data_IF_469112086173
#
_entry.id   IF_469112086173
#
_cell.length_a   1.000
_cell.length_b   1.000
_cell.length_c   1.000
_cell.angle_alpha   90.00
_cell.angle_beta   90.00
_cell.angle_gamma   90.00
#
_symmetry.space_group_name_H-M   'P 1'
#
loop_
_entity.id
_entity.type
_entity.pdbx_description
1 polymer ?
#
# COMPACT_ATOMS: atom_id res chain seq x y z
N UNK A 1 -7.93 12.46 -10.55
CA UNK A 1 -7.29 11.45 -9.92
C UNK A 1 -6.89 12.57 -8.36
N UNK A 2 -6.96 14.06 -8.44
CA UNK A 2 -6.46 14.82 -7.24
C UNK A 2 -6.75 14.27 -6.03
N UNK A 3 -7.92 14.22 -5.57
CA UNK A 3 -8.67 13.60 -4.50
C UNK A 3 -8.24 12.20 -4.26
N UNK A 4 -8.05 11.52 -5.12
CA UNK A 4 -7.32 10.14 -5.27
C UNK A 4 -6.03 10.08 -4.43
N UNK A 5 -5.30 10.90 -5.28
CA UNK A 5 -3.72 10.98 -4.39
C UNK A 5 -3.81 11.25 -3.16
N UNK A 6 -4.86 12.75 -2.85
CA UNK A 6 -4.41 13.01 -1.34
C UNK A 6 -4.82 12.10 -0.68
N UNK A 7 -5.66 10.81 -0.71
CA UNK A 7 -6.40 9.86 0.29
C UNK A 7 -5.20 8.64 0.30
N UNK A 8 -4.50 8.30 -0.88
CA UNK A 8 -3.19 7.71 -0.92
C UNK A 8 -2.07 7.84 -0.56
N UNK A 9 -1.78 9.41 -0.33
CA UNK A 9 -0.71 10.03 0.33
C UNK A 9 -1.15 9.78 2.19
N UNK A 10 -2.22 10.23 2.09
CA UNK A 10 -2.58 10.04 3.90
C UNK A 10 -2.74 8.83 4.41
N UNK A 11 -3.46 7.95 3.46
CA UNK A 11 -3.12 6.48 4.16
C UNK A 11 -1.89 5.89 3.88
N UNK A 12 -0.67 5.82 2.75
CA UNK A 12 0.68 5.32 2.55
C UNK A 12 1.51 5.80 3.89
N UNK A 13 1.26 7.66 4.16
CA UNK A 13 1.64 8.20 5.58
C UNK A 13 1.42 7.30 6.64
N UNK A 14 -0.11 7.41 7.05
CA UNK A 14 -0.27 7.00 8.15
C UNK A 14 0.18 5.46 8.22
N UNK A 15 0.31 4.64 7.41
CA UNK A 15 0.62 3.12 7.74
C UNK A 15 2.44 2.99 7.35
N UNK A 16 3.43 4.40 7.00
CA UNK A 16 4.64 4.62 6.79
C UNK A 16 4.56 5.02 9.16
N UNK A 17 4.21 6.37 9.00
CA UNK A 17 4.66 6.37 10.13
C UNK A 17 4.23 4.92 11.38
N UNK A 18 2.83 4.47 11.25
CA UNK A 18 2.88 3.38 12.31
C UNK A 18 4.10 2.09 12.06
N UNK A 19 4.46 1.98 10.98
CA UNK A 19 5.61 0.65 10.91
C UNK A 19 6.29 1.24 11.22
N UNK A 20 6.88 2.74 11.24
CA UNK A 20 8.66 3.62 12.36
C UNK A 20 8.23 3.55 13.43
N UNK A 21 7.03 3.79 14.31
CA UNK A 21 6.98 3.64 16.03
C UNK A 21 6.62 2.41 16.56
N UNK A 22 7.10 2.60 17.80
CA UNK A 22 7.12 1.50 18.61
C UNK A 22 6.55 0.29 18.66
N UNK A 23 6.42 -0.69 18.25
CA UNK A 23 5.54 -1.95 18.39
C UNK A 23 4.45 -1.51 20.00
N UNK A 24 2.96 -1.38 18.98
CA UNK A 24 2.41 -1.13 20.86
C UNK A 24 2.73 -2.22 21.74
N UNK A 25 2.91 -1.66 22.75
CA UNK A 25 2.37 -2.11 24.49
C UNK A 25 1.41 -1.78 24.32
N UNK A 26 0.84 -2.81 24.56
CA UNK A 26 -1.19 -3.20 25.19
C UNK A 26 -1.21 -1.59 25.87
N UNK A 27 -1.07 -0.44 25.89
CA UNK A 27 -1.47 1.08 26.23
C UNK A 27 -2.88 1.13 24.57
N UNK A 28 -3.75 1.34 25.19
CA UNK A 28 -5.23 1.28 24.31
C UNK A 28 -5.46 3.00 23.94
N UNK A 29 -4.44 3.95 24.38
CA UNK A 29 -4.35 5.51 24.31
C UNK A 29 -4.04 6.01 23.27
N UNK A 30 -2.55 5.33 22.81
CA UNK A 30 -1.88 5.76 21.53
C UNK A 30 -2.49 5.38 20.27
N UNK A 31 -3.33 4.81 20.29
CA UNK A 31 -4.13 4.51 19.00
C UNK A 31 -5.49 5.52 18.49
N UNK A 32 -5.85 6.18 19.20
CA UNK A 32 -6.86 6.82 19.41
C UNK A 32 -6.83 8.35 18.31
N UNK A 33 -5.13 8.43 18.45
CA UNK A 33 -4.69 9.95 18.01
C UNK A 33 -4.29 9.83 16.31
N UNK A 34 -4.39 8.23 15.89
CA UNK A 34 -3.67 8.26 14.52
C UNK A 34 -4.89 8.92 13.77
N UNK A 35 -6.42 8.19 13.73
CA UNK A 35 -7.31 8.91 12.57
C UNK A 35 -7.43 10.32 13.14
N UNK A 36 -7.62 11.10 13.89
CA UNK A 36 -7.07 12.44 13.79
C UNK A 36 -6.54 13.09 13.45
N UNK A 37 -4.97 12.47 13.55
CA UNK A 37 -3.98 13.06 12.99
C UNK A 37 -3.81 13.26 11.67
N UNK A 38 -4.16 11.47 11.27
CA UNK A 38 -4.32 11.63 9.22
C UNK A 38 -5.57 12.34 8.76
N UNK A 39 -6.70 12.44 9.16
CA UNK A 39 -7.98 13.07 8.92
C UNK A 39 -7.47 14.54 8.97
N UNK A 40 -6.84 15.55 10.14
CA UNK A 40 -6.22 16.75 9.92
C UNK A 40 -5.04 16.48 8.58
N UNK A 41 -4.15 15.97 8.57
CA UNK A 41 -3.35 15.84 7.24
C UNK A 41 -4.14 15.72 5.90
N UNK A 42 -4.85 15.09 5.81
CA UNK A 42 -5.97 15.08 5.05
C UNK A 42 -6.46 16.44 4.51
N UNK A 43 -6.89 16.81 5.15
CA UNK A 43 -7.53 18.04 5.12
C UNK A 43 -7.01 19.53 4.75
N UNK A 44 -5.92 19.26 5.51
CA UNK A 44 -4.31 19.97 5.02
C UNK A 44 -4.17 20.22 3.49
N UNK A 45 -3.73 18.54 3.43
CA UNK A 45 -3.13 18.73 1.90
C UNK A 45 -4.31 19.26 0.88
N UNK A 46 -5.19 18.66 1.05
CA UNK A 46 -6.70 19.16 0.40
C UNK A 46 -6.87 20.43 0.07
N UNK A 47 -6.48 21.10 1.37
CA UNK A 47 -6.75 22.52 1.05
C UNK A 47 -5.32 23.48 0.57
N UNK A 48 -4.46 22.62 1.04
CA UNK A 48 -2.82 23.16 0.02
C UNK A 48 -3.28 22.77 -1.43
N UNK A 49 -3.54 21.83 -1.86
CA UNK A 49 -4.44 21.54 -3.45
C UNK A 49 -5.12 22.23 -4.21
N UNK A 50 -5.84 23.19 -3.20
CA UNK A 50 -7.19 23.61 -3.66
C UNK A 50 -8.56 22.95 -3.84
N UNK A 51 -8.34 21.72 -3.90
CA UNK A 51 -9.15 20.52 -3.94
C UNK A 51 -10.52 21.07 -2.75
N UNK A 52 -10.81 21.78 -2.22
CA UNK A 52 -11.59 22.00 -1.34
C UNK A 52 -12.59 23.46 -1.82
N UNK A 53 -12.04 23.88 -3.30
CA UNK A 53 -12.66 25.01 -3.98
C UNK A 53 -14.00 25.15 -5.03
N UNK A 54 -14.25 23.51 -4.73
CA UNK A 54 -15.99 23.31 -5.50
C UNK A 54 -16.37 22.23 -5.01
N UNK A 55 -17.65 21.75 -4.98
CA UNK A 55 -18.42 21.08 -4.59
C UNK A 55 -18.44 19.39 -4.69
N UNK A 56 -17.59 19.28 -5.93
CA UNK A 56 -17.13 18.24 -6.31
C UNK A 56 -15.78 17.96 -5.56
N UNK A 57 -15.26 18.68 -5.39
CA UNK A 57 -13.77 18.66 -4.47
C UNK A 57 -13.78 18.44 -3.09
N UNK A 58 -14.96 18.84 -2.48
CA UNK A 58 -15.38 19.12 -0.57
C UNK A 58 -15.50 17.42 -0.85
N UNK A 59 -17.07 17.34 -1.83
CA UNK A 59 -17.60 16.25 -1.52
C UNK A 59 -16.76 14.79 -1.92
N UNK A 60 -16.38 14.98 -2.67
CA UNK A 60 -15.10 13.46 -2.83
C UNK A 60 -14.07 13.71 -1.74
N UNK A 61 -13.55 14.69 -0.92
CA UNK A 61 -12.63 15.51 -0.18
C UNK A 61 -13.40 14.40 1.38
N UNK A 62 -14.79 14.55 1.33
CA UNK A 62 -15.40 14.20 2.54
C UNK A 62 -15.81 12.48 2.04
N UNK A 63 -15.76 11.49 1.26
CA UNK A 63 -15.86 10.41 1.05
C UNK A 63 -14.33 10.05 1.18
N UNK A 64 -13.24 10.73 0.88
CA UNK A 64 -11.66 10.72 1.50
C UNK A 64 -11.37 10.51 2.94
N UNK A 65 -12.13 11.25 3.32
CA UNK A 65 -11.88 11.65 4.72
C UNK A 65 -12.94 10.01 5.51
N UNK A 66 -13.92 9.78 5.33
CA UNK A 66 -15.00 8.72 5.69
C UNK A 66 -13.69 7.22 5.01
N UNK A 67 -13.56 7.04 3.95
CA UNK A 67 -12.47 5.77 3.60
C UNK A 67 -10.86 5.86 4.42
N UNK A 68 -10.58 6.62 4.41
CA UNK A 68 -9.16 7.14 5.51
C UNK A 68 -9.49 6.40 6.49
N UNK A 69 -10.72 7.22 7.41
CA UNK A 69 -11.00 6.21 9.07
C UNK A 69 -11.41 5.08 8.57
N UNK A 70 -12.02 4.78 7.90
CA UNK A 70 -12.99 3.35 8.18
C UNK A 70 -11.63 2.48 7.75
N UNK A 71 -10.44 2.48 6.98
CA UNK A 71 -9.49 1.64 6.72
C UNK A 71 -8.62 1.92 7.82
N UNK A 72 -8.34 3.09 8.55
CA UNK A 72 -7.38 3.23 9.77
C UNK A 72 -7.84 2.12 10.74
N UNK A 73 -9.44 2.44 10.76
CA UNK A 73 -9.88 1.86 11.90
C UNK A 73 -9.84 0.03 11.92
N UNK A 74 -10.41 -0.57 10.46
CA UNK A 74 -10.19 -2.04 10.51
C UNK A 74 -9.24 -2.48 9.74
N UNK A 75 -8.01 -1.88 9.77
CA UNK A 75 -6.73 -2.02 9.44
C UNK A 75 -5.94 -2.52 10.59
N UNK A 76 -6.32 -1.44 12.15
CA UNK A 76 -5.81 -1.65 13.27
C UNK A 76 -6.92 -3.17 13.76
N UNK A 77 -8.10 -3.31 13.59
CA UNK A 77 -8.90 -4.68 13.70
C UNK A 77 -8.16 -5.60 12.69
N UNK A 78 -7.34 -5.85 11.68
CA UNK A 78 -7.02 -6.44 11.09
C UNK A 78 -5.42 -7.07 11.81
N UNK A 79 -4.81 -5.96 12.48
CA UNK A 79 -3.38 -5.90 13.27
C UNK A 79 -3.67 -6.69 14.42
N UNK A 80 -4.80 -6.80 14.94
CA UNK A 80 -5.51 -7.31 16.41
C UNK A 80 -5.99 -8.88 15.95
N UNK A 81 -5.79 -9.29 14.52
CA UNK A 81 -6.18 -10.54 14.32
C UNK A 81 -7.35 -10.97 13.23
N UNK A 82 -8.20 -9.83 13.64
CA UNK A 82 -9.69 -9.90 13.31
C UNK A 82 -10.10 -9.19 12.16
N UNK A 83 -10.63 -9.62 11.29
CA UNK A 83 -11.26 -8.75 9.89
C UNK A 83 -10.80 -7.88 8.75
N UNK A 84 -9.31 -9.24 8.74
CA UNK A 84 -9.20 -8.83 7.55
C UNK A 84 -9.39 -8.51 5.89
N UNK A 85 -10.58 -9.55 5.62
CA UNK A 85 -11.26 -9.74 4.34
C UNK A 85 -12.12 -8.20 4.43
N UNK A 86 -12.16 -7.50 5.56
CA UNK A 86 -13.29 -6.27 5.64
C UNK A 86 -12.32 -5.16 4.95
N UNK A 87 -10.83 -5.34 6.09
CA UNK A 87 -10.01 -4.58 5.96
C UNK A 87 -9.68 -4.33 4.76
N UNK A 88 -9.40 -5.32 3.68
CA UNK A 88 -8.94 -5.47 2.65
C UNK A 88 -10.36 -5.00 1.37
N UNK A 89 -11.37 -4.86 1.73
CA UNK A 89 -13.04 -4.41 1.20
C UNK A 89 -12.69 -3.29 1.93
N UNK A 90 -12.81 -2.32 2.37
CA UNK A 90 -12.23 -0.94 2.62
C UNK A 90 -11.80 -0.52 1.87
N UNK A 91 -10.41 -0.37 1.86
CA UNK A 91 -9.45 -0.56 1.41
C UNK A 91 -9.96 -0.32 -0.49
N UNK A 92 -10.17 -1.40 -0.94
CA UNK A 92 -10.82 -1.21 -2.30
C UNK A 92 -11.92 -0.82 -2.57
N UNK A 93 -12.65 -0.12 -1.99
CA UNK A 93 -13.83 0.80 -1.76
C UNK A 93 -13.46 1.85 -1.62
N UNK A 94 -13.14 2.19 -0.67
CA UNK A 94 -12.22 3.44 -0.54
C UNK A 94 -11.42 4.16 -1.62
N UNK A 95 -10.75 3.11 -2.28
CA UNK A 95 -10.15 3.51 -3.58
C UNK A 95 -11.17 3.89 -4.97
N UNK A 96 -12.09 2.43 -5.35
CA UNK A 96 -12.84 2.10 -6.14
C UNK A 96 -14.03 3.62 -6.07
N UNK A 97 -14.54 3.83 -4.70
CA UNK A 97 -15.75 4.89 -5.03
C UNK A 97 -14.87 6.27 -5.47
N UNK A 98 -13.15 6.75 -5.56
CA UNK A 98 -12.21 8.05 -5.93
C UNK A 98 -12.27 7.55 -7.37
N UNK A 99 -11.88 6.51 -7.77
CA UNK A 99 -11.67 6.22 -8.95
C UNK A 99 -12.74 6.47 -10.01
N UNK A 100 -14.11 5.75 -9.38
CA UNK A 100 -15.29 6.00 -10.35
C UNK A 100 -16.01 7.56 -10.11
N UNK A 101 -15.73 7.93 -9.55
CA UNK A 101 -16.06 9.39 -9.47
C UNK A 101 -14.85 10.39 -9.07
N UNK A 102 -13.75 10.10 -10.25
CA UNK A 102 -12.78 10.69 -10.16
C UNK A 102 -12.91 12.31 -11.10
N UNK A 103 -13.69 12.24 -11.82
CA UNK A 103 -14.22 12.94 -13.13
C UNK A 103 -14.71 14.34 -12.72
N UNK A 104 -15.14 14.47 -11.18
CA UNK A 104 -15.94 15.68 -10.38
C UNK A 104 -14.76 15.91 -9.52
N UNK A 105 -13.70 15.72 -9.19
CA UNK A 105 -12.07 16.06 -9.23
C UNK A 105 -12.00 17.19 -9.26
N UNK A 106 -11.65 18.44 -8.93
CA UNK A 106 -11.19 19.28 -9.24
C UNK A 106 -9.30 19.27 -9.74
N UNK A 107 -8.95 20.08 -10.56
CA UNK A 107 -7.34 20.10 -11.29
C UNK A 107 -6.54 20.25 -9.72
N UNK A 108 -5.38 19.70 -9.57
CA UNK A 108 -4.48 20.32 -8.49
C UNK A 108 -3.93 21.55 -8.68
N UNK A 109 -4.10 22.44 -7.68
CA UNK A 109 -3.62 23.86 -7.50
C UNK A 109 -3.28 24.35 -6.24
N UNK A 110 -3.80 25.78 -5.98
CA UNK A 110 -3.63 26.53 -5.25
C UNK A 110 -1.66 26.48 -5.06
N UNK A 111 -1.30 26.17 -3.00
CA UNK A 111 -0.06 27.09 -2.80
C UNK A 111 1.06 25.18 -3.41
N UNK A 112 0.37 24.16 -3.17
CA UNK A 112 1.15 23.18 -4.06
C UNK A 112 1.81 22.95 -5.14
N UNK A 113 0.70 24.13 -6.19
CA UNK A 113 0.91 24.21 -8.01
C UNK A 113 1.97 24.94 -7.99
N UNK A 114 2.16 26.22 -7.24
CA UNK A 114 2.48 27.11 -7.15
C UNK A 114 3.87 26.91 -6.88
N UNK A 115 4.06 26.51 -5.31
CA UNK A 115 5.43 25.32 -4.87
C UNK A 115 6.17 24.82 -5.82
N UNK A 116 5.69 23.95 -6.44
CA UNK A 116 6.14 23.12 -8.06
C UNK A 116 6.60 23.70 -9.23
N UNK A 117 6.05 24.77 -9.22
CA UNK A 117 6.26 25.42 -10.16
C UNK A 117 7.70 26.62 -10.22
N UNK A 118 7.67 26.95 -8.96
CA UNK A 118 8.79 27.63 -8.39
C UNK A 118 9.81 26.96 -8.26
N UNK A 119 9.85 25.38 -7.66
CA UNK A 119 11.08 24.52 -7.27
C UNK A 119 11.80 24.30 -8.68
N UNK A 120 11.67 24.58 -10.24
CA UNK A 120 12.69 24.57 -11.70
C UNK A 120 13.19 23.18 -11.23
N UNK A 121 12.45 21.94 -11.34
CA UNK A 121 12.66 20.77 -10.87
C UNK A 121 13.50 20.12 -12.39
N UNK A 122 13.89 19.71 -12.41
CA UNK A 122 14.59 19.13 -14.10
C UNK A 122 13.50 18.23 -14.80
N UNK A 123 12.85 17.40 -14.14
CA UNK A 123 11.60 17.12 -14.19
C UNK A 123 10.42 17.60 -13.62
N UNK A 124 9.75 18.14 -14.30
CA UNK A 124 8.71 19.02 -13.74
C UNK A 124 7.22 17.98 -14.35
N UNK A 125 6.86 17.42 -13.36
CA UNK A 125 5.68 16.69 -13.52
C UNK A 125 4.37 18.11 -13.72
N UNK A 126 3.59 17.48 -14.22
CA UNK A 126 2.28 18.35 -14.17
C UNK A 126 1.76 17.95 -12.29
N UNK A 127 1.38 19.09 -12.01
CA UNK A 127 0.79 19.23 -10.00
C UNK A 127 0.44 17.71 -9.84
N UNK A 128 -1.14 17.53 -10.59
CA UNK A 128 -1.97 15.99 -10.57
C UNK A 128 -1.00 14.95 -10.43
N UNK A 129 0.05 15.13 -11.53
CA UNK A 129 1.04 13.53 -11.44
C UNK A 129 1.81 13.33 -10.55
N UNK A 130 2.11 14.48 -10.52
CA UNK A 130 3.46 14.67 -8.94
C UNK A 130 2.55 13.85 -7.77
N UNK A 131 1.48 14.72 -7.23
CA UNK A 131 0.69 14.48 -6.09
C UNK A 131 0.14 12.81 -6.48
N UNK A 132 0.17 12.04 -7.77
CA UNK A 132 -0.32 10.91 -7.89
C UNK A 132 1.02 9.90 -7.73
N UNK A 133 1.90 10.66 -8.14
CA UNK A 133 3.44 9.43 -8.05
C UNK A 133 3.81 9.31 -6.57
N UNK A 134 3.61 10.73 -5.89
CA UNK A 134 3.98 10.33 -4.53
C UNK A 134 2.93 9.98 -3.65
N UNK A 135 1.46 9.79 -3.79
CA UNK A 135 1.21 8.25 -3.24
C UNK A 135 1.12 7.57 -3.60
N UNK A 136 1.28 6.88 -4.48
CA UNK A 136 1.86 5.61 -4.96
C UNK A 136 3.02 5.46 -4.74
N UNK A 137 4.15 5.85 -4.58
CA UNK A 137 5.19 5.72 -3.89
C UNK A 137 5.08 5.30 -2.49
N UNK A 138 4.01 6.04 -1.55
CA UNK A 138 3.94 5.81 -0.47
C UNK A 138 3.39 4.54 0.14
N UNK A 139 2.01 4.32 -0.73
CA UNK A 139 1.72 2.96 -0.79
C UNK A 139 2.75 1.89 -1.42
N UNK A 140 3.22 2.11 -2.08
CA UNK A 140 4.62 0.99 -2.26
C UNK A 140 5.16 0.74 -1.15
N UNK A 141 5.33 1.53 -0.77
CA UNK A 141 6.30 1.48 0.78
C UNK A 141 6.04 1.15 2.24
N UNK A 142 4.31 1.92 2.19
CA UNK A 142 4.23 0.71 3.63
C UNK A 142 2.59 0.09 3.71
N UNK A 143 2.07 0.50 3.18
CA UNK A 143 0.55 -0.08 2.78
C UNK A 143 0.45 -1.19 1.71
N UNK A 144 1.72 -1.37 0.88
CA UNK A 144 1.16 -2.65 0.09
C UNK A 144 1.64 -3.89 1.17
N UNK A 145 2.99 -3.74 1.75
CA UNK A 145 3.45 -4.60 2.63
C UNK A 145 1.63 -5.03 3.50
N UNK A 146 1.20 -4.42 4.15
CA UNK A 146 -0.14 -4.69 4.37
C UNK A 146 -1.10 -5.07 4.00
N UNK A 147 -1.20 -4.69 2.45
CA UNK A 147 -2.25 -5.45 1.79
C UNK A 147 -1.57 -6.89 1.39
N UNK A 148 -0.63 -6.85 0.83
CA UNK A 148 0.12 -8.37 1.07
C UNK A 148 -0.44 -9.33 1.95
N UNK A 149 -0.04 -8.76 3.25
CA UNK A 149 -0.32 -9.90 4.76
C UNK A 149 -1.87 -9.77 4.54
N UNK A 150 -2.95 -8.95 4.33
CA UNK A 150 -4.31 -8.90 4.57
C UNK A 150 -4.70 -10.01 3.37
N UNK A 151 -4.26 -9.98 2.27
CA UNK A 151 -4.71 -10.77 1.34
C UNK A 151 -4.33 -12.51 1.31
N UNK A 152 -2.63 -12.62 2.18
CA UNK A 152 -2.12 -13.70 2.67
C UNK A 152 -2.85 -14.33 3.70
N UNK A 153 -3.58 -13.95 4.86
CA UNK A 153 -4.27 -14.33 5.76
C UNK A 153 -5.75 -14.93 5.22
N UNK A 154 -6.30 -13.44 4.06
CA UNK A 154 -7.41 -13.90 3.41
C UNK A 154 -7.81 -15.36 3.08
N UNK A 155 -6.71 -15.69 2.08
CA UNK A 155 -6.24 -17.15 1.19
C UNK A 155 -6.28 -17.99 2.44
N UNK A 156 -5.91 -17.96 3.57
CA UNK A 156 -5.55 -18.85 4.70
C UNK A 156 -4.35 -19.64 4.07
N UNK A 157 -3.14 -18.87 3.72
CA UNK A 157 -1.57 -18.67 3.56
C UNK A 157 -0.55 -18.48 4.63
N UNK A 158 -1.32 -17.69 5.28
CA UNK A 158 -0.65 -17.15 6.72
C UNK A 158 -1.83 -17.02 7.99
N UNK A 159 -1.38 -17.46 8.88
CA UNK A 159 -1.72 -17.66 10.14
C UNK A 159 -2.24 -16.26 10.36
N UNK A 160 -4.09 -15.97 11.08
CA UNK A 160 -4.68 -15.03 11.64
C UNK A 160 -3.93 -13.90 13.04
N UNK A 161 -2.99 -14.57 13.41
CA UNK A 161 -2.61 -14.71 14.93
C UNK A 161 -0.59 -13.98 14.85
N UNK A 162 -0.44 -13.68 15.68
CA UNK A 162 1.11 -13.44 16.12
C UNK A 162 1.24 -15.07 15.87
N UNK A 163 2.32 -15.35 15.23
CA UNK A 163 2.92 -16.85 15.53
C UNK A 163 4.41 -16.93 16.29
N UNK A 164 3.55 -17.26 18.03
CA UNK A 164 4.55 -17.47 18.78
C UNK A 164 5.66 -18.62 19.00
N UNK A 165 7.00 -18.14 18.20
CA UNK A 165 8.35 -18.67 17.58
C UNK A 165 8.53 -18.63 16.01
N UNK A 166 7.63 -17.83 15.40
CA UNK A 166 8.19 -17.07 13.91
C UNK A 166 8.93 -15.72 14.45
N UNK A 167 10.58 -16.09 13.88
CA UNK A 167 11.67 -15.41 13.96
C UNK A 167 11.43 -13.75 13.79
N UNK A 168 10.83 -13.39 14.80
CA UNK A 168 10.37 -11.66 15.24
C UNK A 168 11.37 -11.11 15.19
N UNK A 169 12.41 -11.64 15.35
CA UNK A 169 14.36 -11.02 14.93
C UNK A 169 14.87 -11.05 13.39
N UNK A 170 13.95 -11.73 12.18
CA UNK A 170 15.68 -12.27 11.51
C UNK A 170 14.62 -11.02 10.27
N UNK A 171 15.76 -10.37 10.50
CA UNK A 171 16.28 -9.31 9.87
C UNK A 171 15.33 -7.85 9.23
N UNK A 172 15.42 -6.86 10.08
CA UNK A 172 15.07 -5.40 9.43
C UNK A 172 15.13 -5.23 7.83
N UNK A 173 15.94 -5.97 7.33
CA UNK A 173 16.40 -6.13 6.12
C UNK A 173 15.24 -6.89 4.99
N UNK A 174 14.41 -7.78 5.24
CA UNK A 174 13.22 -8.73 4.86
C UNK A 174 12.19 -7.21 4.56
N UNK A 175 11.77 -6.74 5.33
CA UNK A 175 11.01 -5.76 5.67
C UNK A 175 11.30 -4.53 4.24
N UNK A 176 12.52 -4.24 4.00
CA UNK A 176 12.60 -3.27 2.93
C UNK A 176 12.72 -3.75 1.31
N UNK A 177 13.19 -4.85 1.20
CA UNK A 177 13.30 -5.61 0.00
C UNK A 177 12.21 -5.36 -0.79
N UNK A 178 10.72 -5.98 -0.01
CA UNK A 178 9.72 -5.66 -0.44
C UNK A 178 9.20 -4.65 -1.46
N UNK A 179 8.91 -3.74 -0.76
CA UNK A 179 8.85 -2.48 -0.93
C UNK A 179 9.95 -1.68 -2.00
N UNK A 180 11.32 -2.44 -1.66
CA UNK A 180 12.14 -1.78 -3.14
C UNK A 180 11.90 -2.15 -4.79
N UNK A 181 11.93 -3.61 -4.44
CA UNK A 181 11.30 -4.03 -5.88
C UNK A 181 9.98 -3.59 -6.00
N UNK A 182 9.04 -2.85 -5.19
CA UNK A 182 7.79 -3.33 -6.29
C UNK A 182 8.07 -1.57 -6.09
N UNK A 183 9.07 -0.67 -5.49
CA UNK A 183 9.38 0.73 -6.24
C UNK A 183 10.14 0.37 -7.75
N UNK A 184 10.95 -0.47 -7.64
CA UNK A 184 11.84 -0.98 -9.28
C UNK A 184 10.67 -0.87 -10.23
N UNK A 185 9.90 -2.03 -9.91
CA UNK A 185 8.92 -2.34 -10.78
C UNK A 185 8.36 -0.97 -11.58
N UNK A 186 7.83 -0.34 -10.58
CA UNK A 186 6.55 0.89 -10.23
C UNK A 186 7.81 1.81 -11.54
N UNK A 187 8.98 2.47 -11.23
CA UNK A 187 10.14 3.24 -11.59
C UNK A 187 10.43 2.74 -12.66
N UNK A 188 10.78 1.63 -13.21
CA UNK A 188 11.00 0.99 -14.72
C UNK A 188 9.57 0.73 -15.75
N UNK A 189 8.62 0.62 -15.39
CA UNK A 189 7.08 0.75 -15.39
C UNK A 189 7.28 2.55 -16.07
N UNK A 190 7.27 3.38 -14.64
CA UNK A 190 7.14 4.71 -15.51
C UNK A 190 8.42 5.16 -16.38
N UNK A 191 9.20 4.37 -16.44
CA UNK A 191 10.44 4.91 -17.35
C UNK A 191 9.99 4.20 -19.19
N UNK A 192 8.85 3.69 -19.12
CA UNK A 192 8.56 2.70 -19.91
C UNK A 192 9.36 1.62 -20.69
N UNK A 193 10.14 0.90 -19.49
CA UNK A 193 11.01 -0.18 -19.72
C UNK A 193 10.32 -1.21 -18.94
N UNK A 194 9.05 -1.82 -19.75
CA UNK A 194 8.55 -3.36 -19.40
C UNK A 194 9.12 -4.74 -19.54
N UNK A 195 9.95 -4.35 -20.25
CA UNK A 195 10.54 -5.25 -20.36
C UNK A 195 11.46 -5.74 -19.38
N UNK A 196 12.41 -4.93 -18.98
CA UNK A 196 13.12 -4.77 -17.86
C UNK A 196 12.66 -5.11 -16.34
N UNK A 197 11.35 -4.38 -16.39
CA UNK A 197 10.45 -4.96 -15.06
C UNK A 197 9.95 -6.47 -15.38
N UNK A 198 9.42 -6.57 -16.32
CA UNK A 198 9.23 -8.08 -16.53
C UNK A 198 10.57 -9.42 -16.04
N UNK A 199 11.91 -8.52 -16.78
CA UNK A 199 13.11 -9.87 -16.22
C UNK A 199 13.23 -9.66 -14.72
N UNK A 200 13.04 -8.50 -14.07
CA UNK A 200 13.59 -8.34 -12.46
C UNK A 200 12.36 -9.74 -12.48
N UNK A 201 11.12 -9.24 -12.56
CA UNK A 201 9.68 -10.53 -11.84
C UNK A 201 9.98 -11.82 -12.22
N UNK A 202 10.72 -11.92 -13.47
CA UNK A 202 10.97 -13.31 -13.32
C UNK A 202 12.24 -13.93 -12.83
N UNK A 203 13.45 -13.39 -12.94
CA UNK A 203 14.47 -13.75 -12.27
C UNK A 203 14.05 -13.67 -10.29
N UNK A 204 13.08 -12.87 -10.18
CA UNK A 204 12.34 -13.19 -8.76
C UNK A 204 12.21 -14.68 -8.44
N UNK A 205 11.00 -15.01 -9.43
CA UNK A 205 10.15 -15.81 -9.73
C UNK A 205 11.39 -17.84 -9.92
N UNK A 206 12.20 -17.07 -10.56
CA UNK A 206 13.69 -18.29 -10.81
C UNK A 206 14.16 -18.96 -9.53
N UNK A 207 14.34 -17.60 -8.76
CA UNK A 207 15.31 -17.57 -7.66
C UNK A 207 14.64 -18.35 -6.55
N UNK A 208 13.46 -18.91 -6.61
CA UNK A 208 12.56 -19.27 -5.44
C UNK A 208 11.93 -20.41 -6.17
N UNK A 209 12.45 -20.87 -7.06
CA UNK A 209 11.93 -23.00 -7.64
C UNK A 209 12.49 -23.38 -7.00
N UNK A 210 13.94 -23.22 -6.56
CA UNK A 210 14.52 -24.82 -5.90
C UNK A 210 14.31 -24.51 -4.57
N UNK A 211 13.62 -23.80 -3.86
CA UNK A 211 13.23 -23.56 -1.95
C UNK A 211 12.07 -24.30 -2.03
N UNK A 212 10.94 -24.54 -3.50
CA UNK A 212 9.81 -25.02 -3.09
C UNK A 212 10.22 -26.54 -3.36
N UNK A 213 11.25 -26.98 -4.31
CA UNK A 213 11.51 -28.23 -4.78
C UNK A 213 12.20 -29.05 -3.73
N UNK A 214 12.91 -28.22 -2.91
CA UNK A 214 13.99 -28.87 -1.78
C UNK A 214 12.62 -29.79 -0.54
N UNK A 215 11.39 -28.62 -0.40
CA UNK A 215 10.84 -29.15 0.61
C UNK A 215 9.76 -30.63 0.24
N UNK A 216 9.46 -30.50 -0.97
CA UNK A 216 8.70 -31.49 -2.15
C UNK A 216 9.53 -32.96 -2.05
N UNK A 217 10.37 -32.70 -1.30
CA UNK A 217 11.22 -34.22 -1.56
C UNK A 217 11.27 -35.05 -0.12
N UNK A 218 11.33 -34.46 0.76
CA UNK A 218 10.84 -35.17 2.27
C UNK A 218 9.33 -35.62 2.60
N UNK A 219 9.51 -37.58 1.90
CA UNK A 219 8.46 -38.34 2.13
C UNK A 219 8.06 -38.30 3.68
N UNK A 220 7.35 -37.68 4.55
CA UNK A 220 6.93 -37.97 5.68
C UNK A 220 5.33 -36.79 5.52
N UNK A 221 4.40 -38.15 5.16
CA UNK A 221 2.99 -37.61 5.04
C UNK A 221 2.28 -36.92 6.11
N UNK A 222 2.37 -36.37 6.96
CA UNK A 222 2.16 -35.21 7.95
C UNK A 222 2.49 -34.08 7.92
N UNK A 223 3.86 -33.42 6.98
CA UNK A 223 4.56 -32.50 6.69
C UNK A 223 3.85 -31.74 5.03
N UNK A 224 3.41 -32.47 4.52
CA UNK A 224 2.81 -32.52 3.48
C UNK A 224 1.81 -31.36 3.34
N UNK A 225 1.25 -31.27 4.32
CA UNK A 225 0.08 -30.08 4.46
C UNK A 225 0.86 -28.86 4.59
N UNK A 226 2.02 -28.49 5.60
CA UNK A 226 2.97 -27.50 5.58
C UNK A 226 3.34 -27.31 4.58
N UNK A 227 4.08 -28.03 3.98
CA UNK A 227 4.92 -27.46 2.10
C UNK A 227 4.29 -26.87 1.22
N UNK A 228 2.15 -27.24 1.57
CA UNK A 228 1.51 -26.58 0.55
C UNK A 228 0.99 -25.16 1.11
N UNK A 229 1.38 -24.82 2.23
CA UNK A 229 0.80 -23.82 2.57
C UNK A 229 2.13 -22.87 2.42
N UNK A 230 3.32 -23.03 2.78
CA UNK A 230 4.76 -22.60 2.50
C UNK A 230 4.79 -22.13 0.84
N UNK A 231 4.52 -23.22 -0.03
CA UNK A 231 4.19 -22.62 -1.56
C UNK A 231 3.24 -21.65 -1.46
N UNK A 232 2.07 -21.78 -0.90
CA UNK A 232 1.05 -20.85 -1.17
C UNK A 232 1.34 -19.42 -0.55
N UNK A 233 1.82 -19.61 0.26
CA UNK A 233 2.64 -18.41 1.11
C UNK A 233 3.48 -17.11 0.01
N UNK A 234 4.52 -18.24 -0.74
CA UNK A 234 5.22 -17.59 -1.55
C UNK A 234 5.24 -16.60 -3.02
N UNK A 235 3.87 -17.97 -3.43
CA UNK A 235 3.61 -17.57 -4.77
C UNK A 235 2.55 -16.67 -4.47
N UNK A 236 1.40 -16.27 -3.61
CA UNK A 236 0.83 -15.26 -3.48
C UNK A 236 1.20 -14.11 -2.94
N UNK A 237 1.88 -14.27 -1.86
CA UNK A 237 2.69 -13.36 -1.74
C UNK A 237 3.93 -12.54 -2.46
N UNK A 238 4.06 -13.36 -3.43
CA UNK A 238 4.78 -12.41 -4.67
C UNK A 238 4.35 -11.91 -5.61
N UNK A 239 2.81 -12.90 -5.56
CA UNK A 239 1.93 -12.19 -7.15
C UNK A 239 1.00 -11.09 -6.62
N UNK A 240 0.33 -11.09 -5.41
CA UNK A 240 0.07 -9.90 -4.82
C UNK A 240 0.69 -8.47 -4.88
N UNK A 241 2.31 -8.55 -4.57
CA UNK A 241 3.47 -7.94 -4.38
C UNK A 241 3.17 -7.07 -5.71
N UNK A 242 3.47 -7.78 -6.53
CA UNK A 242 3.45 -7.74 -8.19
C UNK A 242 2.11 -6.51 -8.87
N UNK A 243 1.20 -7.30 -8.61
CA UNK A 243 -0.31 -6.92 -8.80
C UNK A 243 -0.21 -5.49 -7.86
N UNK A 244 -0.11 -4.85 -6.90
CA UNK A 244 0.24 -3.94 -6.49
C UNK A 244 1.24 -2.70 -6.57
N UNK A 245 2.40 -2.97 -7.35
CA UNK A 245 2.74 -2.21 -8.40
C UNK A 245 2.54 -2.39 -9.57
N UNK A 246 1.96 -3.49 -10.05
CA UNK A 246 1.43 -2.94 -11.55
C UNK A 246 0.51 -2.16 -11.27
N UNK A 247 -0.82 -1.68 -10.57
CA UNK A 247 -1.81 -1.27 -9.95
C UNK A 247 -1.71 -0.37 -10.23
N UNK A 248 -0.58 0.23 -9.06
CA UNK A 248 -0.05 1.42 -9.18
C UNK A 248 0.39 2.24 -10.61
N UNK A 249 1.57 1.11 -11.07
CA UNK A 249 1.90 1.53 -12.45
C UNK A 249 0.76 2.29 -13.30
N UNK A 250 -0.39 1.27 -13.53
CA UNK A 250 -1.62 1.48 -14.37
C UNK A 250 -2.34 2.57 -13.95
N UNK A 251 -2.66 3.50 -12.56
CA UNK A 251 -2.86 4.59 -12.41
C UNK A 251 -2.38 5.63 -13.13
N UNK A 252 -0.58 5.72 -13.02
CA UNK A 252 0.00 6.46 -13.22
C UNK A 252 0.29 6.54 -15.18
N UNK A 253 -0.10 5.67 -15.43
CA UNK A 253 -0.06 5.80 -17.10
C UNK A 253 -0.79 6.87 -18.03
#
# INVERSE_FOLDING_TARGET
>A
MSVLSVLLITIGLADLLRSLGPQPSDAPRETRGVPAAGVLLLVVIASATGLLATWGGVALTALAVAGLVAWLVCAERADRGRGHALALGVFAAAVGVQLLASGWAPPVGGWFADWLAWSHLPWQPAPDRALLLAGLTLVQLATGNRLVRLVLVTTGALPAGPVTGGVDGELRGGRLLGPLERLFILGLGLAGELTAAGLVIAAKGLIRWPELRSHARSEDDTRASDIDKVTEYFLVGSFVSWLVALGGLLLAA
#
